data_IF_698747543093
#
_entry.id   IF_698747543093
#
_cell.length_a   1.000
_cell.length_b   1.000
_cell.length_c   1.000
_cell.angle_alpha   90.00
_cell.angle_beta   90.00
_cell.angle_gamma   90.00
#
_symmetry.space_group_name_H-M   'P 1'
#
loop_
_entity.id
_entity.type
_entity.pdbx_description
1 polymer ?
#
# COMPACT_ATOMS: atom_id res chain seq x y z
N UNK A 1 36.81 -31.58 69.81
CA UNK A 1 35.73 -32.03 70.33
C UNK A 1 34.51 -31.46 69.43
N UNK A 2 34.33 -31.57 68.38
CA UNK A 2 33.13 -32.17 68.25
C UNK A 2 32.13 -31.34 67.23
N UNK A 3 31.79 -31.37 66.53
CA UNK A 3 31.42 -32.26 65.13
C UNK A 3 31.09 -31.63 64.02
N UNK A 4 31.50 -31.49 62.92
CA UNK A 4 30.99 -31.67 61.65
C UNK A 4 29.13 -32.11 61.40
N UNK A 5 28.31 -31.01 60.99
CA UNK A 5 26.95 -31.91 60.49
C UNK A 5 27.30 -30.70 59.01
N UNK A 6 27.20 -31.56 58.25
CA UNK A 6 26.65 -30.93 56.93
C UNK A 6 25.02 -31.16 56.45
N UNK A 7 24.78 -29.84 55.94
CA UNK A 7 23.23 -30.12 55.22
C UNK A 7 23.54 -29.04 53.91
N UNK A 8 23.21 -30.09 52.84
CA UNK A 8 23.09 -29.42 51.48
C UNK A 8 21.53 -29.31 51.10
N UNK A 9 21.16 -28.14 51.07
CA UNK A 9 19.91 -28.12 50.45
C UNK A 9 19.90 -27.48 49.04
N UNK A 10 19.78 -29.21 47.80
CA UNK A 10 19.29 -28.75 46.22
C UNK A 10 18.57 -27.71 46.39
N UNK A 11 18.15 -26.39 45.83
CA UNK A 11 17.67 -25.62 45.27
C UNK A 11 17.72 -26.13 43.78
N UNK A 12 16.13 -26.46 43.65
CA UNK A 12 15.81 -27.35 42.15
C UNK A 12 15.04 -25.83 41.14
N UNK A 13 15.99 -24.91 40.58
CA UNK A 13 15.75 -23.95 39.82
C UNK A 13 14.77 -24.63 38.98
N UNK A 14 13.14 -24.27 38.85
CA UNK A 14 12.79 -24.53 37.64
C UNK A 14 12.77 -23.22 36.61
N UNK A 15 13.38 -23.24 35.86
CA UNK A 15 13.40 -22.56 34.96
C UNK A 15 12.08 -22.40 34.28
N UNK A 16 10.69 -21.72 34.07
CA UNK A 16 9.74 -21.73 33.51
C UNK A 16 9.55 -21.08 32.09
N UNK A 17 9.89 -21.96 31.17
CA UNK A 17 10.15 -21.33 29.89
C UNK A 17 8.56 -20.71 29.65
N UNK A 18 8.93 -19.80 29.92
CA UNK A 18 7.94 -18.35 29.31
C UNK A 18 7.84 -18.51 27.37
N UNK A 19 7.19 -19.52 26.79
CA UNK A 19 6.85 -19.04 25.44
C UNK A 19 6.38 -17.57 25.29
N UNK A 20 7.42 -17.29 24.36
CA UNK A 20 6.57 -15.94 23.69
C UNK A 20 5.93 -15.86 22.96
N UNK A 21 4.20 -15.46 23.47
CA UNK A 21 3.28 -15.04 22.28
C UNK A 21 3.87 -14.46 20.88
N UNK A 22 3.48 -14.58 19.92
CA UNK A 22 4.00 -13.45 18.68
C UNK A 22 3.24 -12.23 18.76
N UNK A 23 3.75 -11.74 18.48
CA UNK A 23 3.56 -10.07 18.72
C UNK A 23 2.67 -9.79 17.63
N UNK A 24 1.73 -8.72 16.94
CA UNK A 24 0.80 -8.78 15.79
C UNK A 24 2.02 -8.23 14.59
N UNK A 25 3.09 -7.41 14.74
CA UNK A 25 4.10 -7.42 14.19
C UNK A 25 5.07 -8.92 13.41
N UNK A 26 5.00 -9.84 14.26
CA UNK A 26 5.64 -10.95 13.76
C UNK A 26 4.57 -11.62 12.88
N UNK A 27 3.08 -11.69 13.02
CA UNK A 27 2.18 -12.17 12.33
C UNK A 27 1.48 -11.20 11.17
N UNK A 28 1.99 -9.89 11.10
CA UNK A 28 2.29 -9.04 9.69
C UNK A 28 3.59 -8.99 9.01
N UNK A 29 4.44 -9.60 8.95
CA UNK A 29 5.70 -9.75 9.12
C UNK A 29 5.50 -11.31 7.85
N UNK A 30 5.19 -12.04 8.74
CA UNK A 30 4.71 -13.61 7.81
C UNK A 30 3.72 -13.36 6.74
N UNK A 31 2.86 -12.93 6.74
CA UNK A 31 1.77 -12.83 5.84
C UNK A 31 2.20 -11.93 4.72
N UNK A 32 3.14 -10.65 5.30
CA UNK A 32 3.76 -10.23 4.18
C UNK A 32 5.06 -10.97 3.29
N UNK A 33 5.87 -11.35 4.03
CA UNK A 33 6.69 -12.91 3.29
C UNK A 33 5.91 -13.92 2.11
N UNK A 34 4.66 -14.47 2.83
CA UNK A 34 4.01 -14.97 1.58
C UNK A 34 3.50 -14.44 0.67
N UNK A 35 2.96 -13.42 0.94
CA UNK A 35 2.67 -12.66 -0.51
C UNK A 35 3.74 -11.78 -1.28
N UNK A 36 4.71 -12.24 -0.74
CA UNK A 36 6.07 -11.58 -1.67
C UNK A 36 6.35 -12.54 -2.28
N UNK A 37 5.82 -14.03 -1.89
CA UNK A 37 6.67 -15.61 -2.87
C UNK A 37 5.37 -15.58 -3.94
N UNK A 38 4.10 -15.12 -4.54
CA UNK A 38 3.74 -15.36 -4.87
C UNK A 38 3.96 -14.31 -6.02
N UNK A 39 4.05 -13.43 -6.41
CA UNK A 39 4.35 -12.72 -7.28
C UNK A 39 5.87 -12.36 -7.78
N UNK A 40 6.22 -12.14 -8.82
CA UNK A 40 7.49 -11.24 -9.44
C UNK A 40 7.35 -10.44 -10.57
N UNK A 41 7.92 -9.29 -9.77
CA UNK A 41 8.04 -7.69 -11.20
C UNK A 41 8.60 -7.96 -12.00
N UNK A 42 8.48 -7.30 -13.45
CA UNK A 42 9.07 -8.24 -14.56
C UNK A 42 9.32 -6.57 -15.12
N UNK A 43 10.52 -6.39 -16.20
CA UNK A 43 10.57 -5.22 -16.85
C UNK A 43 9.01 -4.89 -17.72
N UNK A 44 9.20 -4.13 -17.63
CA UNK A 44 7.83 -3.02 -18.51
C UNK A 44 8.12 -3.13 -19.79
N UNK A 45 8.58 -4.00 -20.41
CA UNK A 45 9.48 -4.22 -21.86
C UNK A 45 8.56 -5.50 -22.19
N UNK A 46 8.26 -6.10 -21.10
CA UNK A 46 7.78 -7.57 -21.13
C UNK A 46 6.86 -7.84 -22.51
N UNK A 47 6.88 -8.21 -23.58
CA UNK A 47 5.91 -7.86 -24.42
C UNK A 47 4.89 -8.64 -24.86
N UNK A 48 4.65 -9.86 -24.02
CA UNK A 48 3.55 -10.91 -23.73
C UNK A 48 3.55 -10.60 -22.34
N UNK A 49 1.81 -10.43 -22.48
CA UNK A 49 1.32 -10.35 -21.34
C UNK A 49 -0.04 -11.04 -20.97
N UNK A 50 -0.77 -11.83 -20.11
CA UNK A 50 -2.23 -12.46 -20.28
C UNK A 50 -3.43 -11.59 -20.34
N UNK A 51 -3.07 -10.05 -19.28
CA UNK A 51 -3.98 -9.41 -19.20
C UNK A 51 -3.69 -8.55 -18.71
N UNK A 52 -4.29 -7.45 -19.12
CA UNK A 52 -4.05 -6.15 -18.75
C UNK A 52 -4.74 -5.01 -18.50
N UNK A 53 -4.85 -4.63 -17.20
CA UNK A 53 -5.62 -4.04 -16.21
C UNK A 53 -4.83 -2.08 -16.05
N UNK A 54 -6.13 -1.44 -16.40
CA UNK A 54 -6.00 0.15 -16.42
C UNK A 54 -6.66 0.37 -14.86
N UNK A 55 -5.24 1.36 -13.92
CA UNK A 55 -5.31 1.32 -12.55
C UNK A 55 -5.38 3.23 -12.58
N UNK A 56 -6.35 3.66 -11.86
CA UNK A 56 -6.35 5.41 -11.83
C UNK A 56 -6.35 5.32 -10.53
N UNK A 57 -5.23 6.82 -9.82
CA UNK A 57 -5.11 6.88 -8.56
C UNK A 57 -5.45 8.14 -8.25
N UNK A 58 -6.56 8.51 -7.60
CA UNK A 58 -7.29 9.15 -7.22
C UNK A 58 -7.41 10.25 -5.75
N UNK A 59 -7.88 11.09 -5.61
CA UNK A 59 -7.48 12.04 -3.88
C UNK A 59 -7.45 13.72 -3.62
N UNK A 60 -7.32 13.66 -3.22
CA UNK A 60 -7.01 15.40 -2.78
C UNK A 60 -5.33 15.19 -3.23
N UNK A 61 -4.95 17.25 -3.46
CA UNK A 61 -3.80 16.96 -3.44
C UNK A 61 -2.61 16.94 -2.47
N UNK A 62 -1.48 17.13 -2.43
CA UNK A 62 -0.63 16.46 -1.21
C UNK A 62 -1.22 15.17 -0.54
N UNK A 63 -1.89 13.89 -0.97
CA UNK A 63 -1.78 13.03 -0.03
C UNK A 63 -1.05 11.87 -0.21
N UNK A 64 -0.42 12.12 -1.27
CA UNK A 64 0.67 11.10 -1.16
C UNK A 64 0.65 10.41 -2.44
N UNK A 65 -0.60 10.28 -3.99
CA UNK A 65 -0.85 9.40 -4.66
C UNK A 65 0.62 9.45 -5.46
N UNK A 66 1.30 9.91 -6.07
CA UNK A 66 2.71 10.05 -6.67
C UNK A 66 3.53 9.42 -6.00
N UNK A 67 4.18 9.49 -4.80
CA UNK A 67 5.12 8.80 -3.56
C UNK A 67 4.27 7.29 -3.71
N UNK A 68 3.41 6.99 -3.23
CA UNK A 68 2.71 5.17 -3.37
C UNK A 68 2.81 5.14 -4.78
N UNK A 69 2.51 5.59 -5.85
CA UNK A 69 2.86 4.94 -7.42
C UNK A 69 4.41 4.43 -7.26
N UNK A 70 5.10 5.64 -7.20
CA UNK A 70 6.81 5.56 -7.53
C UNK A 70 7.34 4.46 -6.60
N UNK A 71 6.95 4.28 -5.10
CA UNK A 71 7.34 3.51 -4.27
C UNK A 71 6.62 1.88 -5.11
N UNK A 72 5.35 1.81 -5.22
CA UNK A 72 4.79 0.78 -5.62
C UNK A 72 6.03 -0.04 -7.00
N UNK A 73 6.26 1.10 -7.90
CA UNK A 73 6.33 0.75 -9.04
C UNK A 73 8.45 0.81 -9.47
N UNK A 74 9.25 1.80 -8.08
CA UNK A 74 10.38 1.53 -8.37
C UNK A 74 11.25 1.20 -7.05
N UNK A 75 10.51 0.83 -6.06
CA UNK A 75 10.80 0.30 -5.06
C UNK A 75 11.33 1.29 -4.51
N UNK A 76 11.61 2.46 -5.00
CA UNK A 76 12.36 3.72 -3.99
C UNK A 76 11.38 4.67 -3.16
N UNK A 77 11.47 5.63 -2.06
CA UNK A 77 10.85 6.56 -1.47
C UNK A 77 11.58 7.53 -1.56
N UNK A 78 10.57 9.09 -2.28
CA UNK A 78 11.27 10.26 -2.62
C UNK A 78 10.12 11.26 -1.74
N UNK A 79 10.85 11.55 -0.84
CA UNK A 79 10.37 12.61 0.54
C UNK A 79 10.05 14.06 -0.35
N UNK A 80 10.54 14.59 -1.35
CA UNK A 80 10.46 15.59 -2.16
C UNK A 80 9.96 15.69 -3.64
N UNK A 81 8.61 15.11 -3.63
CA UNK A 81 8.22 15.24 -5.02
C UNK A 81 7.36 16.92 -5.27
N UNK A 82 7.87 17.57 -6.54
CA UNK A 82 7.03 18.06 -7.12
C UNK A 82 5.50 18.27 -7.29
N UNK A 83 4.45 18.96 -7.09
CA UNK A 83 3.27 18.16 -7.62
C UNK A 83 2.60 18.08 -8.91
N UNK A 84 2.39 17.12 -9.21
CA UNK A 84 2.03 16.55 -10.46
C UNK A 84 0.83 16.93 -10.91
N UNK A 85 1.52 17.56 -12.28
CA UNK A 85 0.45 18.51 -13.37
C UNK A 85 0.41 17.70 -14.20
N UNK A 86 -1.20 17.41 -14.09
CA UNK A 86 -2.37 16.67 -15.22
C UNK A 86 -2.18 15.58 -14.38
N UNK A 87 -1.65 14.18 -15.08
CA UNK A 87 -1.23 12.99 -14.47
C UNK A 87 -0.01 12.53 -14.85
N UNK A 88 0.82 11.57 -14.48
CA UNK A 88 1.60 10.57 -14.81
C UNK A 88 1.34 9.26 -15.37
N UNK A 89 2.15 8.39 -15.91
CA UNK A 89 1.50 6.81 -16.56
C UNK A 89 2.45 5.93 -16.03
N UNK A 90 2.89 4.87 -15.37
CA UNK A 90 3.89 4.05 -14.85
C UNK A 90 2.96 2.96 -15.30
N UNK A 91 3.58 2.29 -16.41
CA UNK A 91 3.66 0.88 -16.86
C UNK A 91 4.26 0.00 -15.84
N UNK A 92 3.56 -0.83 -15.34
CA UNK A 92 4.20 -1.99 -13.98
C UNK A 92 3.70 -3.55 -14.16
N UNK A 93 4.42 -4.60 -14.72
CA UNK A 93 4.55 -5.57 -14.73
C UNK A 93 4.34 -6.42 -13.92
N UNK A 94 3.58 -7.63 -13.43
CA UNK A 94 3.54 -8.56 -12.42
C UNK A 94 3.50 -10.10 -13.14
N UNK A 95 4.19 -11.05 -12.82
CA UNK A 95 4.27 -12.45 -12.93
C UNK A 95 3.50 -12.75 -11.44
N UNK A 96 2.20 -12.79 -11.27
CA UNK A 96 1.48 -13.98 -10.50
C UNK A 96 0.85 -15.42 -10.69
N UNK A 97 1.48 -16.24 -10.22
CA UNK A 97 1.83 -17.64 -10.46
C UNK A 97 1.89 -18.00 -11.94
N UNK A 98 0.99 -18.20 -12.50
CA UNK A 98 1.65 -18.72 -13.86
C UNK A 98 0.90 -17.79 -14.77
N UNK A 99 0.79 -16.15 -14.52
CA UNK A 99 -0.10 -15.08 -15.38
C UNK A 99 1.00 -14.04 -15.03
N UNK A 100 1.06 -13.44 -16.62
CA UNK A 100 1.70 -12.27 -16.63
C UNK A 100 0.85 -10.82 -16.93
N UNK A 101 0.46 -10.53 -16.18
CA UNK A 101 -0.38 -8.82 -15.89
C UNK A 101 0.27 -7.66 -16.03
N UNK A 102 -0.14 -6.87 -16.96
CA UNK A 102 0.18 -5.43 -17.08
C UNK A 102 -0.43 -4.57 -16.46
N UNK A 103 -0.46 -3.93 -15.70
CA UNK A 103 -0.89 -2.80 -14.92
C UNK A 103 -0.62 -1.41 -15.19
N UNK A 104 -1.88 -0.50 -15.87
CA UNK A 104 -1.39 0.74 -16.61
C UNK A 104 -1.82 1.84 -15.41
N UNK A 105 -0.59 2.24 -14.46
CA UNK A 105 -1.07 2.87 -13.58
C UNK A 105 -1.28 4.54 -13.91
N UNK A 106 -2.53 4.99 -13.52
CA UNK A 106 -2.55 6.31 -14.26
C UNK A 106 -2.51 6.99 -13.11
N UNK A 107 -1.48 7.90 -12.45
CA UNK A 107 -1.54 8.91 -11.15
C UNK A 107 -1.80 10.05 -11.65
N UNK A 108 -3.09 10.54 -11.05
CA UNK A 108 -3.57 11.95 -11.43
C UNK A 108 -3.00 12.98 -10.51
N UNK A 109 -3.11 14.05 -10.87
CA UNK A 109 -3.20 15.84 -9.86
C UNK A 109 -4.66 15.33 -9.16
N UNK A 110 -4.29 15.97 -7.53
CA UNK A 110 -5.25 15.98 -7.16
C UNK A 110 -6.28 17.37 -6.63
N UNK A 111 -5.49 18.64 -7.84
CA UNK A 111 -5.83 19.59 -7.81
C UNK A 111 -7.14 19.85 -8.63
N UNK A 112 -8.44 20.68 -8.31
CA UNK A 112 -9.68 21.17 -8.95
C UNK A 112 -9.21 21.12 -10.18
N UNK A 113 -8.83 22.31 -10.66
CA UNK A 113 -8.57 22.50 -11.54
C UNK A 113 -8.59 21.99 -13.12
N UNK A 114 -7.65 20.78 -12.76
CA UNK A 114 -7.63 19.60 -13.77
C UNK A 114 -8.15 18.89 -13.52
N UNK A 115 -9.77 18.60 -12.64
CA UNK A 115 -10.68 17.80 -12.98
C UNK A 115 -11.53 17.54 -13.85
N UNK A 116 -11.58 18.43 -14.98
CA UNK A 116 -12.12 18.00 -16.21
C UNK A 116 -11.10 17.80 -17.12
N UNK A 117 -10.32 17.60 -17.28
CA UNK A 117 -8.47 16.67 -17.53
C UNK A 117 -9.01 15.17 -17.25
N UNK A 118 -9.30 15.25 -16.02
CA UNK A 118 -9.04 14.06 -15.30
C UNK A 118 -10.13 12.91 -15.90
N UNK A 119 -11.31 13.58 -15.91
CA UNK A 119 -12.23 12.50 -16.34
C UNK A 119 -12.58 12.01 -17.70
N UNK A 120 -11.99 12.14 -18.64
CA UNK A 120 -11.46 10.93 -19.55
C UNK A 120 -10.72 9.81 -19.26
N UNK A 121 -9.43 10.02 -18.28
CA UNK A 121 -9.05 8.97 -17.59
C UNK A 121 -10.02 7.52 -17.14
N UNK A 122 -10.93 8.28 -16.45
CA UNK A 122 -11.64 7.07 -16.09
C UNK A 122 -12.83 6.31 -16.79
N UNK A 123 -12.42 6.44 -17.74
CA UNK A 123 -12.96 5.53 -18.70
C UNK A 123 -12.46 4.07 -18.74
N UNK A 124 -13.25 3.17 -18.98
CA UNK A 124 -12.49 1.57 -19.01
C UNK A 124 -11.26 1.17 -17.99
N UNK A 125 -11.26 2.03 -17.01
CA UNK A 125 -10.31 1.60 -15.62
C UNK A 125 -11.22 0.31 -15.22
N UNK A 126 -10.38 -0.75 -14.88
CA UNK A 126 -10.25 -1.72 -14.25
C UNK A 126 -10.28 -1.33 -12.80
N UNK A 127 -9.49 -0.44 -11.98
CA UNK A 127 -9.89 -0.55 -10.61
C UNK A 127 -9.29 0.71 -10.26
N UNK A 128 -9.96 1.45 -9.57
CA UNK A 128 -10.21 2.82 -8.91
C UNK A 128 -9.54 2.88 -7.62
N UNK A 129 -7.83 3.58 -7.28
CA UNK A 129 -7.58 3.71 -6.06
C UNK A 129 -7.96 5.08 -5.67
N UNK A 130 -8.65 5.55 -4.33
CA UNK A 130 -8.80 6.63 -3.76
C UNK A 130 -8.20 6.48 -2.69
N UNK A 131 -7.32 7.44 -2.93
CA UNK A 131 -5.92 7.50 -1.58
C UNK A 131 -6.15 9.18 -0.60
N UNK A 132 -6.41 8.92 0.98
CA UNK A 132 -6.30 10.32 1.79
C UNK A 132 -5.29 9.96 2.80
N UNK A 133 -4.86 11.19 2.93
CA UNK A 133 -4.09 11.18 4.42
C UNK A 133 -4.46 10.95 5.22
N UNK A 134 -3.83 10.30 6.39
CA UNK A 134 -4.27 10.16 7.81
C UNK A 134 -4.55 11.38 8.66
N UNK A 135 -3.44 12.42 8.05
CA UNK A 135 -3.18 13.65 9.27
C UNK A 135 -3.57 14.67 8.61
N UNK A 136 -4.32 14.20 7.46
CA UNK A 136 -5.49 15.75 6.61
C UNK A 136 -6.95 14.84 6.79
N UNK A 137 -7.81 15.71 7.88
CA UNK A 137 -9.44 15.36 7.66
C UNK A 137 -9.80 15.78 6.59
N UNK A 138 -9.60 17.23 6.10
CA UNK A 138 -10.16 17.40 4.61
C UNK A 138 -10.18 16.18 3.74
N UNK A 139 -8.96 15.80 3.44
CA UNK A 139 -8.66 14.73 2.40
C UNK A 139 -9.56 13.54 2.70
N UNK A 140 -9.82 13.50 3.84
CA UNK A 140 -10.99 12.20 4.67
C UNK A 140 -12.38 12.34 4.02
N UNK A 141 -12.32 14.12 4.14
CA UNK A 141 -14.06 14.18 3.99
C UNK A 141 -14.62 14.26 2.25
N UNK A 142 -12.86 14.27 1.79
CA UNK A 142 -13.16 13.99 0.09
C UNK A 142 -13.81 12.96 -0.41
N UNK A 143 -13.54 11.79 0.12
CA UNK A 143 -13.85 10.78 -0.24
C UNK A 143 -14.78 10.42 -0.74
N UNK A 144 -15.93 10.71 -0.50
CA UNK A 144 -17.27 10.72 -0.62
C UNK A 144 -17.78 11.01 -2.11
N UNK A 145 -16.97 12.65 -2.32
CA UNK A 145 -17.11 13.01 -3.60
C UNK A 145 -16.57 12.59 -4.54
N UNK A 146 -14.63 11.88 -3.92
CA UNK A 146 -14.30 11.09 -5.17
C UNK A 146 -15.30 9.91 -5.87
N UNK A 147 -15.08 9.18 -4.97
CA UNK A 147 -16.53 7.87 -4.98
C UNK A 147 -17.65 8.56 -5.69
N UNK A 148 -18.13 9.60 -5.74
CA UNK A 148 -19.45 9.87 -6.90
C UNK A 148 -18.68 9.91 -8.52
N UNK A 149 -17.59 11.01 -8.04
CA UNK A 149 -16.95 11.10 -9.68
C UNK A 149 -16.70 9.51 -9.96
N UNK A 150 -15.94 8.79 -9.48
CA UNK A 150 -15.49 7.63 -9.59
C UNK A 150 -17.36 6.93 -10.54
N UNK A 151 -18.08 6.91 -9.69
CA UNK A 151 -19.14 5.84 -10.33
C UNK A 151 -19.99 6.62 -11.14
N UNK A 152 -19.77 8.16 -11.72
CA UNK A 152 -20.03 8.65 -12.49
C UNK A 152 -19.55 8.49 -14.08
N UNK A 153 -18.47 7.96 -14.08
CA UNK A 153 -17.73 8.09 -15.18
C UNK A 153 -16.81 6.61 -15.52
N UNK A 154 -16.73 6.07 -14.41
CA UNK A 154 -16.29 4.57 -14.93
C UNK A 154 -16.51 3.83 -15.29
N UNK A 155 -16.34 2.60 -15.55
CA UNK A 155 -17.48 1.63 -15.94
C UNK A 155 -18.31 0.83 -14.38
N UNK A 156 -19.36 0.28 -14.50
CA UNK A 156 -20.10 -0.32 -13.41
C UNK A 156 -19.48 -1.12 -12.67
N UNK A 157 -18.38 -2.01 -13.47
CA UNK A 157 -17.70 -3.15 -12.96
C UNK A 157 -16.18 -2.70 -12.60
N UNK A 158 -15.69 -1.38 -12.13
CA UNK A 158 -14.85 -1.06 -11.56
C UNK A 158 -14.57 -1.21 -10.79
N UNK A 159 -13.57 -1.73 -9.68
CA UNK A 159 -13.67 -1.95 -8.56
C UNK A 159 -13.22 -1.03 -7.99
N UNK A 160 -12.80 -0.48 -6.62
CA UNK A 160 -12.42 0.70 -5.47
C UNK A 160 -11.46 0.03 -4.90
N UNK A 161 -10.59 1.00 -4.43
CA UNK A 161 -9.64 0.50 -3.07
C UNK A 161 -10.16 2.03 -2.47
N UNK A 162 -9.62 1.94 -0.77
CA UNK A 162 -9.41 3.04 -0.62
C UNK A 162 -8.19 3.01 0.62
N UNK A 163 -6.90 3.62 0.11
CA UNK A 163 -5.79 4.07 1.36
C UNK A 163 -5.79 5.30 1.90
N UNK A 164 -5.71 4.84 3.35
CA UNK A 164 -5.38 5.85 4.32
C UNK A 164 -3.65 5.79 3.90
N UNK A 165 -3.01 6.74 4.10
CA UNK A 165 -1.69 7.02 3.63
C UNK A 165 -1.24 8.22 4.69
N UNK A 166 -0.04 8.06 4.86
CA UNK A 166 1.10 8.83 5.98
C UNK A 166 0.68 8.33 7.28
N UNK A 167 0.50 7.00 7.67
CA UNK A 167 0.14 6.56 8.94
C UNK A 167 1.65 6.22 9.91
N UNK A 168 2.45 7.09 8.94
CA UNK A 168 3.95 7.29 9.86
C UNK A 168 3.83 8.53 10.04
N UNK A 169 3.15 9.14 10.51
CA UNK A 169 3.11 10.76 10.77
C UNK A 169 2.80 10.65 12.36
N UNK A 170 3.47 10.62 13.58
CA UNK A 170 2.93 10.96 14.69
C UNK A 170 1.49 11.46 15.06
N UNK A 171 0.90 11.21 16.32
CA UNK A 171 -0.25 12.04 16.07
C UNK A 171 0.02 13.55 17.46
N UNK A 172 1.46 13.10 17.37
CA UNK A 172 1.50 14.96 18.06
C UNK A 172 1.93 16.26 17.37
N UNK A 173 0.72 16.20 16.13
CA UNK A 173 0.36 17.67 15.41
C UNK A 173 -0.66 18.15 15.43
#
# INVERSE_FOLDING_TARGET
>A
MDQNENNNENQNEHQENKEKEPTNDDSEKEKNDEISKDFEILSSDSAQYDYNYKIIIIGDSGVGKTCLTYRATSGEFREKMAGTIGFEYFPFVVKYKNKILKLEIWDTCGQEAYRSLIKSFFNNSSLAIIVYAVDNKKSFSSIDEWIRQCRSLCSPDTRFFLIGNKNDVDEEK
#
